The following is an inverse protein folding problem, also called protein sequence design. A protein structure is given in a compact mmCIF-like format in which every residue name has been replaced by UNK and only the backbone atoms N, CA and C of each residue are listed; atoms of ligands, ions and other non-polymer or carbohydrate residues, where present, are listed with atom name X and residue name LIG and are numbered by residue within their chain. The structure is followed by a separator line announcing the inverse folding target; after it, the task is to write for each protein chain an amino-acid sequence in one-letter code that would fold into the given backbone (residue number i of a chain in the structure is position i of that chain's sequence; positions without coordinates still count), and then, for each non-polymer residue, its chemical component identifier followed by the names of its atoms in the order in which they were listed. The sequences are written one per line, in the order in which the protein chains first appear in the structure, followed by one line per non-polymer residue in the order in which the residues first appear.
data_IF_601440017620
#
_entry.id   IF_601440017620
#
_cell.length_a   1.000
_cell.length_b   1.000
_cell.length_c   1.000
_cell.angle_alpha   90.00
_cell.angle_beta   90.00
_cell.angle_gamma   90.00
#
_symmetry.space_group_name_H-M   'P 1'
#
loop_
_entity.id
_entity.type
_entity.pdbx_description
1 polymer ?
#
# COMPACT_ATOMS: atom_id res chain seq x y z
N UNK A 1 3.85 0.48 -9.57
CA UNK A 1 3.23 -0.57 -8.43
C UNK A 1 3.78 -1.68 -9.07
N UNK A 2 4.27 -2.52 -7.92
CA UNK A 2 3.95 -3.82 -8.79
C UNK A 2 3.89 -4.61 -7.17
N UNK A 3 3.27 -5.98 -7.27
CA UNK A 3 2.73 -6.91 -6.38
C UNK A 3 3.38 -8.03 -5.91
N UNK A 4 3.36 -8.63 -5.33
CA UNK A 4 4.32 -10.23 -5.05
C UNK A 4 3.17 -10.44 -4.17
N UNK A 5 2.77 -12.01 -4.37
CA UNK A 5 2.33 -12.71 -3.25
C UNK A 5 3.01 -14.08 -2.65
N UNK A 6 2.97 -13.85 -0.90
CA UNK A 6 3.71 -14.66 -0.02
C UNK A 6 2.63 -15.37 0.73
N UNK A 7 2.90 -16.89 0.52
CA UNK A 7 1.86 -17.72 1.16
C UNK A 7 0.27 -16.83 0.62
N UNK A 8 -0.21 -16.83 1.75
CA UNK A 8 -1.87 -15.74 1.92
C UNK A 8 -1.38 -14.51 2.58
N UNK A 9 -0.36 -14.18 1.79
CA UNK A 9 -0.44 -12.94 2.44
C UNK A 9 0.29 -12.15 0.73
N UNK A 10 -0.15 -10.69 0.48
CA UNK A 10 0.12 -9.81 -0.87
C UNK A 10 1.14 -8.47 -0.41
N UNK A 11 1.86 -8.08 -1.01
CA UNK A 11 2.39 -7.45 -0.69
C UNK A 11 2.78 -6.22 -2.19
N UNK A 12 2.62 -4.89 -1.64
CA UNK A 12 2.27 -3.80 -3.09
C UNK A 12 3.27 -3.05 -3.02
N UNK A 13 4.26 -2.56 -3.32
CA UNK A 13 4.94 -1.83 -3.21
C UNK A 13 4.89 -0.92 -4.35
N UNK A 14 4.55 0.46 -3.51
CA UNK A 14 4.31 1.96 -4.52
C UNK A 14 5.24 3.05 -4.33
N UNK A 15 5.82 2.75 -5.71
CA UNK A 15 6.87 4.48 -5.51
C UNK A 15 6.14 5.42 -6.44
N UNK A 16 6.05 6.82 -6.09
CA UNK A 16 5.47 8.22 -6.46
C UNK A 16 6.93 8.52 -7.33
N UNK A 17 6.50 8.54 -8.27
CA UNK A 17 7.74 8.98 -9.57
C UNK A 17 7.35 10.28 -10.03
N UNK A 18 6.09 11.05 -9.45
CA UNK A 18 5.56 11.99 -9.62
C UNK A 18 6.48 13.27 -8.88
N UNK A 19 6.05 14.60 -9.46
CA UNK A 19 6.71 15.82 -9.09
C UNK A 19 5.46 16.07 -7.46
N UNK A 20 4.15 15.32 -7.34
CA UNK A 20 3.30 16.44 -6.65
C UNK A 20 3.11 15.02 -5.71
N UNK A 21 2.69 15.41 -4.76
CA UNK A 21 1.69 14.53 -3.72
C UNK A 21 0.49 13.67 -4.43
N UNK A 22 0.80 12.82 -3.97
CA UNK A 22 -0.42 11.68 -4.46
C UNK A 22 -1.32 10.87 -3.34
N UNK A 23 -2.67 10.57 -3.70
CA UNK A 23 -3.63 10.04 -2.89
C UNK A 23 -4.38 9.09 -3.72
N UNK A 24 -3.79 7.85 -3.77
CA UNK A 24 -4.36 6.82 -4.24
C UNK A 24 -5.07 5.73 -3.46
N UNK A 25 -6.24 5.70 -4.07
CA UNK A 25 -7.68 4.86 -4.21
C UNK A 25 -6.98 3.10 -4.24
N UNK A 26 -6.81 1.99 -3.05
CA UNK A 26 -6.42 0.81 -3.62
C UNK A 26 -7.64 -0.18 -3.62
N UNK A 27 -8.32 -0.42 -4.69
CA UNK A 27 -9.43 -1.19 -5.04
C UNK A 27 -8.84 -2.66 -4.66
N UNK A 28 -9.65 -3.42 -3.79
CA UNK A 28 -9.26 -5.33 -3.50
C UNK A 28 -10.44 -5.98 -3.98
N UNK A 29 -9.88 -6.81 -4.92
CA UNK A 29 -11.26 -8.06 -5.13
C UNK A 29 -11.72 -8.89 -4.52
N UNK A 30 -11.08 -8.71 -2.96
CA UNK A 30 -11.28 -9.81 -2.17
C UNK A 30 -11.58 -9.03 -0.85
N UNK A 31 -12.68 -8.34 -0.03
CA UNK A 31 -12.99 -7.46 0.84
C UNK A 31 -12.00 -8.18 2.61
N UNK A 32 -12.43 -9.30 2.19
CA UNK A 32 -11.23 -10.47 3.32
C UNK A 32 -9.81 -9.54 3.58
N UNK A 33 -9.18 -8.75 2.75
CA UNK A 33 -8.04 -8.36 2.90
C UNK A 33 -7.63 -6.74 2.94
N UNK A 34 -7.49 -6.92 4.50
CA UNK A 34 -6.83 -5.13 5.10
C UNK A 34 -5.61 -5.15 4.57
N UNK A 35 -5.38 -3.84 3.78
CA UNK A 35 -3.96 -3.35 4.14
C UNK A 35 -3.33 -2.78 5.12
N UNK A 36 -2.02 -2.96 5.09
CA UNK A 36 -0.98 -2.41 6.45
C UNK A 36 -0.23 -1.95 5.60
N UNK A 37 0.23 -0.48 6.82
CA UNK A 37 2.10 -0.36 6.06
C UNK A 37 2.85 -0.85 6.84
N UNK A 38 3.83 -1.48 6.17
CA UNK A 38 5.16 -1.93 6.71
C UNK A 38 6.04 -1.38 6.51
N UNK A 39 6.20 -0.25 5.64
CA UNK A 39 7.42 0.57 5.21
C UNK A 39 6.83 1.88 4.63
N UNK A 40 7.36 2.69 4.95
CA UNK A 40 7.61 4.20 4.18
C UNK A 40 9.17 4.57 4.33
N UNK A 41 9.38 5.36 2.79
CA UNK A 41 10.91 5.78 3.19
C UNK A 41 10.22 7.25 3.44
N UNK A 42 9.28 8.07 3.66
CA UNK A 42 9.39 9.49 4.47
C UNK A 42 8.23 9.10 5.05
N UNK A 43 7.04 10.26 5.07
CA UNK A 43 5.84 10.73 5.85
C UNK A 43 4.32 9.97 5.69
N UNK A 44 4.59 9.21 4.05
CA UNK A 44 3.68 8.67 3.92
C UNK A 44 2.74 7.65 4.63
N UNK A 45 1.53 7.65 4.29
CA UNK A 45 0.14 6.99 4.99
C UNK A 45 -0.88 6.09 4.74
N UNK A 46 -1.26 5.09 4.89
CA UNK A 46 -2.04 3.95 4.84
C UNK A 46 -2.90 4.28 5.81
N UNK A 47 -4.42 4.80 5.50
CA UNK A 47 -5.75 4.87 5.98
C UNK A 47 -6.54 3.90 5.18
N UNK A 48 -7.02 2.87 5.47
CA UNK A 48 -7.58 1.77 5.17
C UNK A 48 -7.27 1.49 3.88
N UNK A 49 -8.18 1.73 2.99
CA UNK A 49 -7.71 1.39 1.41
C UNK A 49 -7.22 2.94 0.55
N UNK A 50 -6.82 4.01 1.39
CA UNK A 50 -6.49 5.25 0.81
C UNK A 50 -4.36 5.32 1.05
N UNK A 51 -4.06 5.54 0.43
CA UNK A 51 -2.58 5.58 0.16
C UNK A 51 -2.17 7.01 0.41
N UNK A 52 -1.59 8.14 0.96
CA UNK A 52 -1.06 9.13 0.79
C UNK A 52 0.11 9.03 0.20
N UNK A 53 0.91 9.64 -0.52
CA UNK A 53 2.71 9.15 -0.47
C UNK A 53 2.82 10.41 -1.48
N UNK A 54 4.57 10.86 -1.18
CA UNK A 54 4.92 11.97 -1.29
C UNK A 54 6.21 11.97 -2.77
N UNK A 55 6.54 13.07 -3.15
CA UNK A 55 7.18 12.41 -4.31
C UNK A 55 8.44 11.99 -4.13
N UNK A 56 8.70 11.30 -5.18
CA UNK A 56 9.89 10.05 -4.79
C UNK A 56 10.11 9.33 -3.58
N UNK A 57 8.77 9.14 -2.72
CA UNK A 57 8.46 8.18 -2.11
C UNK A 57 8.23 6.71 -2.42
N UNK A 58 8.94 5.71 -1.65
CA UNK A 58 8.20 4.28 -1.36
C UNK A 58 7.44 3.97 -0.42
N UNK A 59 6.61 2.91 -0.43
CA UNK A 59 5.25 2.68 0.65
C UNK A 59 5.52 1.33 0.05
N UNK A 60 5.93 0.33 0.93
CA UNK A 60 5.31 -0.96 0.92
C UNK A 60 4.07 -1.55 2.18
N UNK A 61 2.88 -2.02 1.06
CA UNK A 61 1.87 -1.93 2.13
C UNK A 61 1.60 -3.75 1.59
N UNK A 62 1.19 -4.48 2.82
CA UNK A 62 0.81 -5.65 3.10
C UNK A 62 -0.32 -5.87 3.35
N UNK A 63 -0.82 -6.38 2.34
CA UNK A 63 -2.55 -6.93 2.44
C UNK A 63 -2.72 -8.36 3.29
N UNK A 64 -3.40 -8.45 4.51
CA UNK A 64 -3.44 -9.31 5.51
C UNK A 64 -5.20 -9.77 5.57
N UNK A 65 -5.07 -10.88 5.57
CA UNK A 65 -6.90 -11.42 5.82
C UNK A 65 -7.23 -10.82 7.28
N UNK A 66 -8.56 -10.29 7.24
CA UNK A 66 -9.32 -9.99 8.34
C UNK A 66 -9.25 -11.04 9.04
N UNK A 67 -8.93 -11.23 10.58
CA UNK A 67 -9.36 -12.06 11.66
C UNK A 67 -8.17 -13.06 12.18
N UNK A 68 -7.20 -12.31 11.50
CA UNK A 68 -5.75 -13.17 11.93
C UNK A 68 -4.55 -12.07 12.58
#
# INVERSE_FOLDING_TARGET
MKTAKCGEKYLCIIVNKSTKNQEIQLIVCNEEYLPGMIFASGNGRVNKYKVKIHPEETIVVLFTKKGY
#
